data_IF_266374627824
#
_entry.id   IF_266374627824
#
_cell.length_a   1.000
_cell.length_b   1.000
_cell.length_c   1.000
_cell.angle_alpha   90.00
_cell.angle_beta   90.00
_cell.angle_gamma   90.00
#
_symmetry.space_group_name_H-M   'P 1'
#
loop_
_entity.id
_entity.type
_entity.pdbx_description
1 polymer ?
#
# COMPACT_ATOMS: atom_id res chain seq x y z
N UNK A 1 -4.55 33.34 -3.22
CA UNK A 1 -4.40 32.25 -3.76
C UNK A 1 -3.05 31.06 -3.49
N UNK A 2 -2.59 30.12 -2.87
CA UNK A 2 -1.80 29.32 -3.17
C UNK A 2 -1.68 28.13 -1.94
N UNK A 3 -2.02 27.24 -2.74
CA UNK A 3 -1.34 25.36 -2.63
C UNK A 3 -1.63 25.01 -0.92
N UNK A 4 -2.51 24.74 -0.87
CA UNK A 4 -2.87 23.33 -0.15
C UNK A 4 -1.76 22.46 -0.06
N UNK A 5 -1.11 22.42 0.45
CA UNK A 5 -0.13 21.07 0.67
C UNK A 5 -1.03 19.66 1.88
N UNK A 6 -1.94 19.50 0.63
CA UNK A 6 -3.02 18.06 1.38
C UNK A 6 -1.77 17.24 1.77
N UNK A 7 -0.99 16.96 3.10
CA UNK A 7 -0.42 15.78 3.35
C UNK A 7 -0.93 14.71 3.83
N UNK A 8 -0.68 14.02 3.09
CA UNK A 8 -1.03 12.45 2.93
C UNK A 8 -0.33 11.84 4.55
N UNK A 9 -0.86 12.12 5.18
CA UNK A 9 -0.42 11.12 6.73
C UNK A 9 -0.27 9.45 5.99
N UNK A 10 0.99 9.61 6.14
CA UNK A 10 0.89 7.90 5.68
C UNK A 10 0.74 7.17 7.32
N UNK A 11 0.07 6.66 7.35
CA UNK A 11 -0.18 5.89 9.09
C UNK A 11 0.85 5.06 8.98
N UNK A 12 1.33 4.63 8.59
CA UNK A 12 2.61 3.63 8.64
C UNK A 12 3.89 3.70 7.93
N UNK A 13 4.64 3.26 8.57
CA UNK A 13 6.14 3.42 7.73
C UNK A 13 7.29 2.58 8.91
N UNK A 14 7.48 1.49 8.67
CA UNK A 14 8.02 0.42 9.76
C UNK A 14 9.08 -0.11 8.87
N UNK A 15 10.60 -0.62 9.68
CA UNK A 15 11.38 -0.87 8.55
C UNK A 15 11.40 -2.31 8.31
N UNK A 16 10.61 -3.24 9.25
CA UNK A 16 10.50 -4.56 9.00
C UNK A 16 8.40 -4.82 8.89
N UNK A 17 8.71 -5.90 8.00
CA UNK A 17 7.44 -7.14 7.63
C UNK A 17 6.54 -6.88 9.22
N UNK A 18 7.27 -7.65 10.27
CA UNK A 18 6.83 -7.74 11.21
C UNK A 18 6.39 -6.32 12.05
N UNK A 19 6.94 -5.38 11.90
CA UNK A 19 6.67 -3.89 12.65
C UNK A 19 5.20 -3.88 11.70
N UNK A 20 5.72 -3.51 10.57
CA UNK A 20 4.42 -3.00 10.04
C UNK A 20 3.10 -3.83 9.80
N UNK A 21 3.34 -5.55 10.49
CA UNK A 21 2.02 -6.11 10.78
C UNK A 21 1.45 -5.33 11.89
N UNK A 22 2.67 -5.22 13.15
CA UNK A 22 1.85 -4.44 14.41
C UNK A 22 1.01 -3.25 14.09
N UNK A 23 2.14 -2.59 13.76
CA UNK A 23 1.50 -1.41 13.01
C UNK A 23 -0.11 -1.08 12.80
N UNK A 24 -0.59 -2.32 11.83
CA UNK A 24 -2.05 -2.45 11.42
C UNK A 24 -2.85 -2.21 12.96
N UNK A 25 -2.73 -2.60 14.00
CA UNK A 25 -3.22 -2.85 14.99
C UNK A 25 -3.93 -1.47 15.37
N UNK A 26 -3.05 0.10 15.07
CA UNK A 26 -3.19 1.21 15.31
C UNK A 26 -4.27 1.50 14.36
N UNK A 27 -4.45 0.98 13.18
CA UNK A 27 -5.69 1.02 12.60
C UNK A 27 -6.81 1.35 13.06
N UNK A 28 -8.22 1.97 12.10
CA UNK A 28 -9.89 1.80 12.34
C UNK A 28 -9.54 0.25 12.16
N UNK A 29 -10.58 -0.15 13.45
CA UNK A 29 -10.35 -1.81 13.72
C UNK A 29 -11.37 -2.67 12.40
N UNK A 30 -12.20 -1.91 12.02
CA UNK A 30 -12.67 -2.19 10.56
C UNK A 30 -12.24 -2.57 9.44
N UNK A 31 -10.65 -1.47 9.26
CA UNK A 31 -9.97 -2.00 7.94
C UNK A 31 -9.03 -3.13 8.32
N UNK A 32 -8.55 -3.15 9.45
CA UNK A 32 -7.36 -3.61 10.45
C UNK A 32 -7.25 -5.57 9.64
N UNK A 33 -8.48 -6.29 9.80
CA UNK A 33 -7.83 -7.25 9.56
C UNK A 33 -7.80 -7.32 7.25
N UNK A 34 -8.27 -6.74 6.99
CA UNK A 34 -8.14 -6.40 5.33
C UNK A 34 -6.75 -6.27 5.09
N UNK A 35 -6.13 -5.15 6.24
CA UNK A 35 -5.12 -4.96 5.42
C UNK A 35 -4.08 -5.97 5.84
N UNK A 36 -4.36 -6.55 6.82
CA UNK A 36 -3.31 -7.50 7.90
C UNK A 36 -3.47 -8.60 7.07
N UNK A 37 -4.44 -8.82 5.90
CA UNK A 37 -4.62 -10.11 5.07
C UNK A 37 -3.67 -10.00 3.92
N UNK A 38 -3.77 -8.75 3.52
CA UNK A 38 -3.16 -8.17 1.91
C UNK A 38 -1.47 -8.33 2.55
N UNK A 39 -0.98 -7.27 3.39
CA UNK A 39 0.28 -7.51 3.71
C UNK A 39 1.12 -9.08 4.41
N UNK A 40 0.01 -9.96 4.73
CA UNK A 40 0.35 -11.33 4.73
C UNK A 40 0.63 -11.81 3.43
N UNK A 41 -0.18 -11.71 2.11
CA UNK A 41 0.13 -12.51 1.15
C UNK A 41 1.10 -11.95 0.31
N UNK A 42 1.95 -11.11 1.25
CA UNK A 42 3.45 -10.52 0.21
C UNK A 42 4.55 -11.71 0.77
N UNK A 43 5.40 -12.13 0.06
CA UNK A 43 6.40 -12.67 0.43
C UNK A 43 7.02 -12.20 0.86
N UNK A 44 8.26 -12.78 1.93
CA UNK A 44 9.41 -11.70 2.63
C UNK A 44 10.35 -11.04 1.70
N UNK A 45 10.32 -10.81 0.22
CA UNK A 45 11.00 -9.92 -0.65
C UNK A 45 10.47 -8.85 -0.53
N UNK A 46 9.17 -8.48 -0.45
CA UNK A 46 7.94 -7.24 0.29
C UNK A 46 8.51 -6.18 0.88
N UNK A 47 8.56 -5.07 0.77
CA UNK A 47 9.07 -3.64 1.62
C UNK A 47 7.67 -2.95 0.90
N UNK A 48 7.74 -1.31 2.14
CA UNK A 48 7.23 -0.15 1.77
C UNK A 48 6.06 -0.59 2.26
N UNK A 49 5.83 -0.97 2.92
CA UNK A 49 3.66 -1.78 3.21
C UNK A 49 3.68 -0.05 4.00
N UNK A 50 2.36 0.51 3.47
CA UNK A 50 1.98 2.05 3.74
C UNK A 50 0.09 1.54 3.70
N UNK A 51 -0.12 2.46 4.77
CA UNK A 51 -1.69 2.72 4.73
C UNK A 51 -1.73 3.92 4.73
N UNK A 52 -2.78 4.47 3.29
CA UNK A 52 -3.10 6.23 3.68
C UNK A 52 -4.46 6.39 3.68
N UNK A 53 -5.24 7.10 4.33
CA UNK A 53 -6.63 7.38 4.28
C UNK A 53 -7.18 8.28 3.20
N UNK A 54 -7.32 8.84 2.02
CA UNK A 54 -7.76 9.19 0.57
C UNK A 54 -8.35 10.18 1.33
N UNK A 55 -8.76 11.14 0.03
CA UNK A 55 -9.86 12.29 0.37
C UNK A 55 -11.36 11.78 0.47
N UNK A 56 -11.82 10.56 -0.37
CA UNK A 56 -12.73 9.83 -0.44
C UNK A 56 -13.24 9.39 1.03
N UNK A 57 -12.50 9.54 1.81
CA UNK A 57 -12.44 8.53 3.43
C UNK A 57 -12.01 7.21 2.75
N UNK A 58 -12.07 6.42 1.77
CA UNK A 58 -11.12 5.44 1.74
C UNK A 58 -9.58 5.00 2.21
N UNK A 59 -9.23 3.83 2.31
CA UNK A 59 -7.90 3.84 2.44
C UNK A 59 -7.16 2.97 1.49
N UNK A 60 -6.29 3.09 1.05
CA UNK A 60 -4.81 2.60 0.18
C UNK A 60 -3.87 1.90 1.43
N UNK A 61 -3.49 0.83 1.10
CA UNK A 61 -2.64 -0.35 1.35
C UNK A 61 -2.09 -0.36 0.62
N UNK A 62 -0.44 -0.47 0.84
CA UNK A 62 0.40 -0.60 -0.24
C UNK A 62 1.48 -1.40 -0.28
N UNK A 63 1.85 -2.13 -1.00
CA UNK A 63 3.74 -2.88 -0.45
C UNK A 63 3.98 -3.18 -2.09
N UNK A 64 5.07 -2.77 -1.59
CA UNK A 64 5.88 -3.06 -3.25
C UNK A 64 6.98 -4.34 -2.80
N UNK A 65 6.88 -5.06 -4.39
CA UNK A 65 8.18 -5.97 -4.57
C UNK A 65 9.20 -5.64 -5.27
N UNK A 66 10.55 -5.60 -5.11
CA UNK A 66 11.59 -5.49 -5.83
C UNK A 66 11.38 -6.62 -7.06
N UNK A 67 11.66 -5.93 -8.24
CA UNK A 67 11.96 -6.82 -9.66
C UNK A 67 13.40 -7.48 -9.51
N UNK A 68 13.70 -8.92 -10.01
CA UNK A 68 14.80 -9.57 -10.20
C UNK A 68 15.46 -8.65 -11.38
N UNK A 69 15.08 -7.82 -12.16
CA UNK A 69 16.35 -6.61 -12.68
C UNK A 69 16.11 -5.50 -12.05
N UNK A 70 17.68 -4.55 -11.30
CA UNK A 70 17.96 -4.20 -10.54
C UNK A 70 17.43 -2.81 -10.99
N UNK A 71 16.76 -1.96 -9.97
CA UNK A 71 15.81 -1.10 -10.36
C UNK A 71 14.56 -1.02 -10.45
N UNK A 72 13.85 -2.25 -11.23
CA UNK A 72 12.60 -2.55 -11.45
C UNK A 72 12.01 -2.74 -10.33
N UNK A 73 10.37 -2.13 -10.10
CA UNK A 73 9.51 -2.94 -8.67
C UNK A 73 8.06 -3.01 -9.20
N UNK A 74 7.33 -4.04 -8.60
CA UNK A 74 6.01 -4.03 -8.43
C UNK A 74 5.21 -3.14 -7.37
N UNK A 75 4.84 -2.01 -7.07
CA UNK A 75 3.84 -1.77 -5.89
C UNK A 75 2.17 -2.10 -6.17
N UNK A 76 1.76 -3.17 -5.16
CA UNK A 76 0.34 -3.60 -5.50
C UNK A 76 -0.13 -2.36 -4.24
N UNK A 77 -1.40 -2.47 -4.39
CA UNK A 77 -2.56 -1.71 -4.23
C UNK A 77 -3.75 -2.52 -3.94
N UNK A 78 -4.15 -1.98 -2.52
CA UNK A 78 -5.76 -2.58 -2.05
C UNK A 78 -6.31 -1.19 -1.86
N UNK A 79 -7.40 -0.85 -2.49
CA UNK A 79 -8.38 0.47 -1.88
C UNK A 79 -9.60 -0.40 -1.01
N UNK A 80 -9.90 -0.40 0.43
CA UNK A 80 -10.56 -0.49 0.94
C UNK A 80 -11.64 0.83 1.57
N UNK A 81 -12.88 0.47 1.17
CA UNK A 81 -13.95 1.80 2.09
C UNK A 81 -13.98 1.58 3.71
N UNK A 82 -14.60 3.33 3.78
CA UNK A 82 -14.50 3.00 5.61
C UNK A 82 -15.46 2.57 6.25
N UNK A 83 -16.06 1.20 5.60
CA UNK A 83 -16.81 0.12 6.58
C UNK A 83 -16.00 -1.26 6.53
N UNK A 84 -14.68 -1.17 5.60
CA UNK A 84 -14.03 -2.02 5.72
C UNK A 84 -14.13 -3.26 4.06
N UNK A 85 -14.95 -2.41 3.46
CA UNK A 85 -15.10 -3.54 2.03
C UNK A 85 -14.12 -3.12 1.18
N UNK A 86 -13.37 -4.65 0.72
CA UNK A 86 -12.18 -4.51 -0.28
C UNK A 86 -13.14 -3.41 -1.73
N UNK A 87 -12.53 -2.58 -2.20
CA UNK A 87 -13.08 -1.73 -3.40
C UNK A 87 -12.23 -2.24 -4.26
N UNK A 88 -10.88 -2.17 -4.63
CA UNK A 88 -10.68 -3.13 -5.55
C UNK A 88 -8.85 -3.62 -5.44
N UNK A 89 -8.29 -4.44 -5.86
CA UNK A 89 -7.04 -4.56 -5.90
C UNK A 89 -6.74 -4.79 -7.20
N UNK A 90 -5.05 -3.82 -7.58
CA UNK A 90 -4.52 -3.73 -8.63
C UNK A 90 -2.94 -3.92 -8.46
N UNK A 91 -2.30 -4.29 -9.40
CA UNK A 91 -0.71 -3.63 -9.30
C UNK A 91 -0.07 -2.74 -10.69
N UNK A 92 0.42 -2.19 -10.41
CA UNK A 92 1.62 -1.40 -11.22
C UNK A 92 3.13 -1.92 -10.95
N UNK A 93 3.78 -1.71 -12.42
CA UNK A 93 4.74 -2.59 -12.41
C UNK A 93 5.88 -1.27 -13.46
N UNK A 94 7.05 -1.24 -12.77
CA UNK A 94 8.24 -0.20 -13.14
C UNK A 94 9.46 -0.24 -13.93
N UNK A 95 9.59 0.34 -14.71
CA UNK A 95 11.07 0.03 -15.40
C UNK A 95 12.31 0.34 -13.92
N UNK A 96 13.40 0.33 -14.30
CA UNK A 96 14.55 0.19 -13.83
C UNK A 96 14.97 2.25 -13.78
N UNK A 97 13.71 2.83 -14.78
CA UNK A 97 13.80 4.34 -14.52
C UNK A 97 12.75 4.45 -13.87
N UNK A 98 12.08 4.15 -13.71
CA UNK A 98 11.32 4.42 -12.84
C UNK A 98 9.93 4.89 -13.95
N UNK A 99 9.61 4.24 -14.56
CA UNK A 99 8.53 4.73 -16.07
C UNK A 99 7.79 3.21 -15.72
N UNK A 100 6.38 3.43 -15.89
CA UNK A 100 4.85 2.90 -15.35
C UNK A 100 4.95 2.18 -16.34
N UNK A 101 5.17 0.82 -16.70
CA UNK A 101 5.42 -0.59 -17.66
C UNK A 101 3.76 -0.64 -18.17
N UNK A 102 3.20 -1.15 -16.61
CA UNK A 102 1.73 -1.86 -16.77
C UNK A 102 0.84 -1.52 -15.42
N UNK A 103 -0.26 -1.43 -15.36
CA UNK A 103 -1.12 -1.74 -14.35
C UNK A 103 -1.94 -3.13 -14.59
N UNK A 104 -2.41 -3.68 -13.79
CA UNK A 104 -3.02 -5.09 -13.55
C UNK A 104 -3.84 -5.03 -12.60
N UNK A 105 -5.49 -5.24 -13.05
CA UNK A 105 -6.36 -5.79 -12.08
C UNK A 105 -5.91 -7.25 -11.67
N UNK A 106 -6.11 -7.25 -10.02
CA UNK A 106 -5.40 -8.83 -8.91
C UNK A 106 -6.52 -9.03 -8.22
#
# INVERSE_FOLDING_TARGET
MSTGTCSTQSVLNAGSKADDLKAVDDLPSNIQSNVKSFFKGGSNKYNDFTVEKMPNGNYMAKMTKPGDVPGSKAIYYKEISPDGTTIKVYKDTFDPAGNLVHTKPK
#
